data_IF_116545171728
#
_entry.id   IF_116545171728
#
_cell.length_a   1.000
_cell.length_b   1.000
_cell.length_c   1.000
_cell.angle_alpha   90.00
_cell.angle_beta   90.00
_cell.angle_gamma   90.00
#
_symmetry.space_group_name_H-M   'P 1'
#
loop_
_entity.id
_entity.type
_entity.pdbx_description
1 polymer ?
#
# COMPACT_ATOMS: atom_id res chain seq x y z
N UNK A 1 -31.46 2.48 -50.08
CA UNK A 1 -31.77 3.09 -49.01
C UNK A 1 -30.95 3.63 -48.94
N UNK A 2 -31.38 5.35 -48.22
CA UNK A 2 -30.47 6.50 -48.79
C UNK A 2 -30.64 7.04 -47.18
N UNK A 3 -30.01 8.20 -46.95
CA UNK A 3 -30.02 8.60 -45.65
C UNK A 3 -29.00 7.73 -44.35
N UNK A 4 -28.10 8.23 -43.86
CA UNK A 4 -27.89 9.48 -43.48
C UNK A 4 -26.36 10.08 -42.69
N UNK A 5 -25.70 11.19 -43.74
CA UNK A 5 -24.63 11.89 -43.55
C UNK A 5 -24.80 12.18 -42.01
N UNK A 6 -23.23 11.43 -41.16
CA UNK A 6 -22.91 12.33 -40.19
C UNK A 6 -22.69 13.67 -40.19
N UNK A 7 -23.22 14.74 -40.33
CA UNK A 7 -22.45 15.52 -40.10
C UNK A 7 -22.18 15.74 -38.38
N UNK A 8 -20.72 15.38 -37.97
CA UNK A 8 -20.92 15.62 -36.77
C UNK A 8 -20.85 17.14 -36.50
N UNK A 9 -22.31 17.43 -35.96
CA UNK A 9 -22.46 18.52 -35.08
C UNK A 9 -21.49 19.21 -34.40
N UNK A 10 -20.88 20.62 -34.89
CA UNK A 10 -20.02 21.31 -33.83
C UNK A 10 -20.59 21.23 -32.54
N UNK A 11 -21.64 20.88 -32.29
CA UNK A 11 -22.18 21.01 -31.28
C UNK A 11 -21.90 19.99 -30.22
N UNK A 12 -21.64 18.55 -30.99
CA UNK A 12 -21.06 17.42 -30.39
C UNK A 12 -19.81 17.29 -29.93
N UNK A 13 -19.12 18.04 -30.75
CA UNK A 13 -17.49 18.69 -30.02
C UNK A 13 -17.24 20.01 -29.11
N UNK A 14 -18.18 20.50 -29.22
CA UNK A 14 -18.08 21.26 -27.96
C UNK A 14 -18.71 21.03 -26.56
N UNK A 15 -19.06 19.66 -26.68
CA UNK A 15 -19.92 19.15 -25.46
C UNK A 15 -19.13 17.93 -25.33
N UNK A 16 -18.14 16.84 -26.08
CA UNK A 16 -17.40 15.90 -26.05
C UNK A 16 -16.26 16.52 -25.42
N UNK A 17 -15.27 17.78 -25.95
CA UNK A 17 -14.22 17.88 -25.13
C UNK A 17 -13.86 17.96 -24.25
N UNK A 18 -14.85 19.35 -23.24
CA UNK A 18 -14.88 19.59 -21.97
C UNK A 18 -15.29 18.32 -21.26
N UNK A 19 -16.23 17.57 -21.34
CA UNK A 19 -16.51 15.76 -20.98
C UNK A 19 -14.92 14.94 -20.57
N UNK A 20 -14.44 15.05 -21.70
CA UNK A 20 -13.33 14.14 -21.56
C UNK A 20 -12.27 14.96 -21.28
N UNK A 21 -11.28 16.14 -20.98
CA UNK A 21 -10.86 16.85 -20.38
C UNK A 21 -11.09 16.46 -18.48
N UNK A 22 -12.53 16.75 -18.17
CA UNK A 22 -12.46 16.36 -16.59
C UNK A 22 -12.32 15.21 -16.24
N UNK A 23 -12.65 13.91 -17.07
CA UNK A 23 -12.00 12.43 -16.86
C UNK A 23 -10.62 12.29 -16.77
N UNK A 24 -9.76 13.26 -17.56
CA UNK A 24 -8.38 13.35 -17.71
C UNK A 24 -7.75 13.75 -16.93
N UNK A 25 -8.55 15.07 -16.19
CA UNK A 25 -8.03 15.78 -14.95
C UNK A 25 -8.42 15.23 -13.31
N UNK A 26 -9.51 14.41 -13.34
CA UNK A 26 -10.01 13.58 -12.07
C UNK A 26 -9.17 12.37 -12.29
N UNK A 27 -8.74 11.90 -12.83
CA UNK A 27 -7.81 10.48 -13.24
C UNK A 27 -6.33 10.62 -12.97
N UNK A 28 -6.05 11.20 -11.50
CA UNK A 28 -4.71 11.30 -11.37
C UNK A 28 -4.05 10.08 -11.30
N UNK A 29 -2.71 10.14 -11.65
CA UNK A 29 -1.76 8.61 -11.36
C UNK A 29 -1.54 8.40 -10.17
N UNK A 30 -2.42 7.57 -9.67
CA UNK A 30 -2.39 6.80 -8.18
C UNK A 30 -1.88 5.55 -7.96
N UNK A 31 -0.64 6.01 -7.42
CA UNK A 31 0.51 5.33 -7.15
C UNK A 31 0.40 4.08 -6.52
N UNK A 32 0.37 2.87 -7.11
CA UNK A 32 0.48 1.55 -6.04
C UNK A 32 1.46 1.22 -5.78
N UNK A 33 2.44 1.30 -4.11
CA UNK A 33 3.59 0.74 -4.05
C UNK A 33 3.12 -0.61 -3.09
N UNK A 34 3.42 -2.12 -3.31
CA UNK A 34 3.15 -3.04 -2.02
C UNK A 34 1.62 -3.17 -2.18
N UNK A 35 0.94 -2.81 -2.77
CA UNK A 35 -0.65 -3.22 -2.73
C UNK A 35 -1.07 -2.00 -1.91
N UNK A 36 -0.46 -1.13 -1.02
CA UNK A 36 -1.20 0.15 -1.13
C UNK A 36 -1.50 1.35 -1.61
N UNK A 37 -2.04 2.36 -1.81
CA UNK A 37 -2.35 3.89 -2.10
C UNK A 37 -1.62 4.88 -1.34
N UNK A 38 -0.68 5.21 -0.98
CA UNK A 38 0.46 5.75 -0.33
C UNK A 38 -0.02 7.21 -0.26
N UNK A 39 0.00 8.13 1.18
CA UNK A 39 -0.92 9.21 0.47
C UNK A 39 0.18 10.56 0.21
N UNK A 40 1.48 10.12 0.20
CA UNK A 40 3.25 10.60 0.10
C UNK A 40 3.58 10.03 -1.28
N UNK A 41 4.56 10.69 -2.02
CA UNK A 41 5.09 10.87 -3.35
C UNK A 41 6.86 10.25 -2.41
N UNK A 42 7.11 10.63 -1.18
CA UNK A 42 8.03 10.39 -0.74
C UNK A 42 8.04 8.94 0.33
N UNK A 43 7.21 8.13 0.41
CA UNK A 43 7.32 7.47 1.31
C UNK A 43 8.71 6.18 1.64
N UNK A 44 9.01 6.10 0.22
CA UNK A 44 10.43 4.93 0.39
C UNK A 44 11.61 5.66 0.98
N UNK A 45 11.86 6.83 1.19
CA UNK A 45 12.70 7.75 1.40
C UNK A 45 12.05 8.50 3.06
N UNK A 46 10.84 8.28 3.20
CA UNK A 46 10.66 8.96 4.81
C UNK A 46 11.09 7.84 5.58
N UNK A 47 11.89 8.52 6.74
CA UNK A 47 13.05 8.15 7.47
C UNK A 47 12.96 6.69 8.27
N UNK A 48 13.41 5.76 8.56
CA UNK A 48 13.60 4.75 9.08
C UNK A 48 12.51 5.02 10.02
N UNK A 49 11.05 4.98 10.45
CA UNK A 49 10.46 4.80 12.06
C UNK A 49 11.56 4.46 12.85
N UNK A 50 11.62 5.12 13.78
CA UNK A 50 12.61 4.86 14.78
C UNK A 50 12.11 3.66 15.88
N UNK A 51 12.41 2.49 15.58
CA UNK A 51 12.26 1.71 16.02
C UNK A 51 13.27 1.85 17.37
N UNK A 52 12.91 1.76 18.85
CA UNK A 52 13.85 1.67 19.95
C UNK A 52 14.65 0.21 19.85
N UNK A 53 15.85 0.25 20.00
CA UNK A 53 16.80 -1.14 20.02
C UNK A 53 15.69 -1.89 20.95
N UNK A 54 15.73 -3.22 20.58
CA UNK A 54 15.19 -3.69 21.25
C UNK A 54 15.57 -4.52 22.51
N UNK A 55 15.18 -4.98 23.41
CA UNK A 55 15.58 -5.71 24.41
C UNK A 55 17.04 -6.96 23.84
N UNK A 56 17.62 -6.45 24.53
CA UNK A 56 19.04 -7.34 24.32
C UNK A 56 19.46 -9.39 24.10
N UNK A 57 17.99 -9.20 24.12
CA UNK A 57 17.49 -10.84 23.95
C UNK A 57 16.28 -10.90 23.38
N UNK A 58 15.54 -11.03 21.81
CA UNK A 58 14.80 -10.97 21.68
C UNK A 58 13.98 -12.23 21.53
N UNK A 59 14.30 -13.06 22.73
CA UNK A 59 13.05 -13.77 23.01
C UNK A 59 13.06 -14.56 24.17
N UNK A 60 13.31 -13.41 25.09
CA UNK A 60 13.30 -13.66 26.99
C UNK A 60 11.91 -14.56 26.96
N UNK A 61 10.46 -14.20 26.43
CA UNK A 61 9.99 -15.10 26.81
C UNK A 61 10.30 -16.66 26.40
N UNK A 62 10.02 -17.06 25.20
CA UNK A 62 10.87 -18.30 24.65
C UNK A 62 11.86 -18.78 25.60
N UNK A 63 12.98 -18.47 25.73
CA UNK A 63 13.82 -18.78 26.88
C UNK A 63 13.67 -19.70 28.28
N UNK A 64 12.48 -18.23 29.11
CA UNK A 64 12.37 -18.57 30.26
C UNK A 64 11.12 -20.04 29.77
N UNK A 65 10.61 -19.64 28.87
CA UNK A 65 9.83 -21.04 28.55
C UNK A 65 10.44 -22.44 29.16
N UNK A 66 11.18 -22.08 27.93
CA UNK A 66 12.15 -23.15 28.01
C UNK A 66 12.98 -23.49 29.15
N UNK A 67 13.01 -22.97 29.53
CA UNK A 67 13.96 -23.14 31.11
C UNK A 67 13.01 -23.71 32.07
N UNK A 68 11.85 -23.25 31.92
CA UNK A 68 10.29 -24.11 32.61
C UNK A 68 10.06 -25.40 32.70
N UNK A 69 10.62 -25.45 30.89
CA UNK A 69 10.00 -26.61 30.30
C UNK A 69 11.38 -27.96 30.64
N UNK A 70 12.47 -27.68 30.54
CA UNK A 70 13.01 -28.20 30.69
C UNK A 70 13.78 -28.63 32.43
N UNK A 71 13.38 -27.83 33.23
CA UNK A 71 12.71 -27.82 35.03
C UNK A 71 11.86 -28.95 35.07
N UNK A 72 10.99 -28.58 34.40
CA UNK A 72 10.05 -29.78 34.42
C UNK A 72 10.00 -31.14 34.39
N UNK A 73 10.91 -30.86 32.85
CA UNK A 73 11.30 -32.54 31.94
C UNK A 73 12.05 -32.83 32.90
N UNK A 74 12.81 -32.34 34.03
CA UNK A 74 13.34 -33.43 34.76
C UNK A 74 14.88 -33.88 34.77
N UNK A 75 15.70 -32.47 33.72
CA UNK A 75 17.00 -32.34 33.54
C UNK A 75 17.80 -31.58 34.64
N UNK A 76 18.19 -32.64 35.30
CA UNK A 76 19.01 -32.22 36.26
C UNK A 76 20.08 -31.18 37.28
N UNK A 77 19.81 -31.01 38.07
CA UNK A 77 20.58 -30.41 38.78
C UNK A 77 21.22 -31.66 39.70
N UNK A 78 22.47 -32.50 38.52
CA UNK A 78 23.45 -32.63 39.41
C UNK A 78 25.21 -31.95 39.05
#
# INVERSE_FOLDING_TARGET
MCRTGQSLSRLNLFLAAPLLAVVLISSGCQVNVGGQTLPSPFYLDDDVQYFAPGPEFPLSQEAAAQGIQRAEAGELDE
#
